data_IF_086789421642
#
_entry.id   IF_086789421642
#
_cell.length_a   1.000
_cell.length_b   1.000
_cell.length_c   1.000
_cell.angle_alpha   90.00
_cell.angle_beta   90.00
_cell.angle_gamma   90.00
#
_symmetry.space_group_name_H-M   'P 1'
#
loop_
_entity.id
_entity.type
_entity.pdbx_description
1 polymer ?
#
# COMPACT_ATOMS: atom_id res chain seq x y z
N UNK A 1 -7.69 3.98 33.20
CA UNK A 1 -7.91 3.30 31.78
C UNK A 1 -7.46 1.90 32.36
N UNK A 2 -8.40 0.84 32.17
CA UNK A 2 -8.55 -0.23 32.54
C UNK A 2 -8.67 -1.44 31.06
N UNK A 3 -7.34 -1.92 31.13
CA UNK A 3 -7.58 -3.18 30.33
C UNK A 3 -8.57 -4.66 30.85
N UNK A 4 -9.36 -4.38 30.09
CA UNK A 4 -10.60 -5.66 30.11
C UNK A 4 -10.10 -7.28 30.18
N UNK A 5 -9.43 -7.92 30.80
CA UNK A 5 -8.86 -9.34 30.66
C UNK A 5 -10.50 -10.09 30.47
N UNK A 6 -11.07 -10.90 29.53
CA UNK A 6 -12.19 -11.67 29.91
C UNK A 6 -12.87 -11.26 30.37
N UNK A 7 -13.54 -9.92 30.43
CA UNK A 7 -14.58 -8.93 30.78
C UNK A 7 -14.36 -8.29 32.45
N UNK A 8 -13.40 -8.74 33.02
CA UNK A 8 -12.96 -8.46 34.03
C UNK A 8 -12.02 -7.25 34.22
N UNK A 9 -12.08 -6.39 34.70
CA UNK A 9 -10.94 -5.15 34.48
C UNK A 9 -10.04 -5.87 35.46
N UNK A 10 -8.70 -4.78 34.66
CA UNK A 10 -7.29 -5.13 35.18
C UNK A 10 -7.10 -3.82 35.89
N UNK A 11 -5.68 -3.75 36.23
CA UNK A 11 -5.17 -2.92 37.13
C UNK A 11 -5.46 -1.49 36.16
N UNK A 12 -5.67 0.14 36.93
CA UNK A 12 -5.97 0.98 36.17
C UNK A 12 -3.98 1.92 36.08
N UNK A 13 -3.96 2.13 34.18
CA UNK A 13 -2.71 2.81 34.09
C UNK A 13 -3.43 3.84 33.47
N UNK A 14 -2.34 5.14 33.24
CA UNK A 14 -2.59 5.74 32.65
C UNK A 14 -1.32 6.07 31.53
N UNK A 15 -2.30 6.18 30.26
CA UNK A 15 -1.46 5.91 29.05
C UNK A 15 -0.59 7.67 29.14
N UNK A 16 0.63 6.94 29.33
CA UNK A 16 1.93 8.40 28.74
C UNK A 16 2.43 8.75 27.27
N UNK A 17 1.87 7.95 26.31
CA UNK A 17 2.41 8.00 24.95
C UNK A 17 1.09 7.37 24.06
N UNK A 18 1.40 7.95 22.78
CA UNK A 18 0.37 7.02 22.09
C UNK A 18 -1.08 7.97 21.67
N UNK A 19 -1.97 7.87 21.02
CA UNK A 19 -3.25 8.34 20.72
C UNK A 19 -4.35 7.45 20.32
N UNK A 20 -4.95 7.14 21.09
CA UNK A 20 -6.31 6.14 21.08
C UNK A 20 -6.71 5.83 20.14
N UNK A 21 -6.57 4.76 19.08
CA UNK A 21 -6.95 3.78 17.82
C UNK A 21 -8.49 4.18 17.53
N UNK A 22 -9.04 4.70 16.86
CA UNK A 22 -10.41 4.99 16.22
C UNK A 22 -11.05 6.28 16.82
N UNK A 23 -10.53 7.20 17.55
CA UNK A 23 -10.60 8.45 17.63
C UNK A 23 -10.94 9.21 16.69
N UNK A 24 -11.63 10.19 16.34
CA UNK A 24 -11.52 11.17 14.84
C UNK A 24 -10.45 12.27 15.23
N UNK A 25 -9.94 12.62 15.88
CA UNK A 25 -8.82 13.38 15.80
C UNK A 25 -7.48 12.84 15.83
N UNK A 26 -7.16 11.27 16.08
CA UNK A 26 -6.16 11.07 16.09
C UNK A 26 -5.43 10.42 14.84
N UNK A 27 -6.09 10.78 13.61
CA UNK A 27 -5.42 10.55 12.49
C UNK A 27 -4.75 12.07 11.93
N UNK A 28 -5.29 12.99 12.44
CA UNK A 28 -5.31 14.04 11.80
C UNK A 28 -3.62 14.49 12.80
N UNK A 29 -3.94 14.22 14.39
CA UNK A 29 -2.22 14.94 15.15
C UNK A 29 -1.27 13.56 14.14
N UNK A 30 -1.75 12.52 14.05
CA UNK A 30 -0.37 11.72 13.53
C UNK A 30 0.43 12.44 12.12
N UNK A 31 -1.09 12.86 10.82
CA UNK A 31 -0.75 13.52 10.38
C UNK A 31 0.36 14.86 10.35
N UNK A 32 -0.32 15.45 11.15
CA UNK A 32 0.71 16.66 11.44
C UNK A 32 2.06 16.23 11.88
N UNK A 33 2.17 15.59 12.98
CA UNK A 33 3.70 14.44 13.13
C UNK A 33 4.42 14.64 11.82
N UNK A 34 3.82 13.56 11.36
CA UNK A 34 4.51 13.26 9.99
C UNK A 34 5.03 14.53 9.27
N UNK A 35 3.83 15.31 8.85
CA UNK A 35 4.60 16.57 7.98
C UNK A 35 5.61 17.14 8.59
N UNK A 36 6.06 17.44 9.61
CA UNK A 36 7.38 17.57 10.37
C UNK A 36 8.53 16.56 9.13
N UNK A 37 8.50 15.32 9.29
CA UNK A 37 9.41 14.80 8.28
C UNK A 37 9.18 15.17 6.91
N UNK A 38 8.13 15.34 6.53
CA UNK A 38 8.41 16.16 4.90
C UNK A 38 9.21 17.33 5.33
N UNK A 39 9.28 18.76 6.13
CA UNK A 39 9.74 19.46 6.50
C UNK A 39 10.95 19.17 6.40
N UNK A 40 11.81 17.94 6.99
CA UNK A 40 12.90 17.71 7.36
C UNK A 40 13.71 17.40 6.24
N UNK A 41 12.80 16.45 5.45
CA UNK A 41 13.35 15.97 4.01
C UNK A 41 13.22 17.23 2.91
N UNK A 42 12.40 18.28 2.92
CA UNK A 42 12.68 19.45 1.86
C UNK A 42 13.31 20.33 2.65
N UNK A 43 13.98 20.70 3.83
CA UNK A 43 15.13 21.19 4.09
C UNK A 43 16.31 20.40 3.78
N UNK A 44 16.64 19.14 4.04
CA UNK A 44 17.68 18.45 3.39
C UNK A 44 18.04 18.61 1.83
N UNK A 45 16.97 18.63 0.91
CA UNK A 45 16.67 18.77 -0.14
C UNK A 45 17.51 20.54 -0.43
N UNK A 46 16.65 21.49 -0.02
CA UNK A 46 17.29 23.18 -0.32
C UNK A 46 18.52 22.90 0.20
N UNK A 47 19.35 22.25 1.22
CA UNK A 47 20.58 22.08 1.58
C UNK A 47 21.81 21.45 0.94
N UNK A 48 20.74 20.97 -0.58
CA UNK A 48 21.71 20.17 -1.66
C UNK A 48 22.25 18.96 -0.70
N UNK A 49 21.97 18.32 0.45
CA UNK A 49 22.15 16.88 0.72
C UNK A 49 21.05 15.64 0.24
N UNK A 50 19.92 15.97 0.06
CA UNK A 50 19.03 15.59 -0.70
C UNK A 50 18.60 15.82 -1.98
N UNK A 51 19.04 14.58 -2.81
CA UNK A 51 18.25 15.15 -4.47
C UNK A 51 17.13 14.48 -4.98
N UNK A 52 16.19 14.99 -5.62
CA UNK A 52 15.08 14.04 -6.14
C UNK A 52 15.03 13.72 -7.17
N UNK A 53 14.40 12.70 -7.79
CA UNK A 53 14.53 12.18 -8.71
C UNK A 53 13.82 12.83 -9.75
N UNK A 54 14.40 13.11 -11.40
CA UNK A 54 13.03 13.67 -12.41
C UNK A 54 12.95 12.50 -13.00
N UNK A 55 11.87 12.84 -13.69
CA UNK A 55 11.31 11.90 -14.95
C UNK A 55 11.01 13.19 -15.90
N UNK A 56 11.71 13.14 -16.71
CA UNK A 56 12.03 14.15 -18.28
C UNK A 56 12.04 15.45 -17.39
N UNK A 57 11.18 16.36 -17.97
CA UNK A 57 10.89 17.95 -17.71
C UNK A 57 10.91 17.74 -15.92
N UNK A 58 10.02 17.63 -15.50
CA UNK A 58 9.01 17.77 -14.24
C UNK A 58 10.04 16.92 -13.18
N UNK A 59 10.55 17.97 -12.36
CA UNK A 59 10.81 17.32 -10.95
C UNK A 59 9.69 16.64 -9.70
N UNK A 60 9.98 15.51 -9.76
CA UNK A 60 8.66 14.96 -8.94
C UNK A 60 8.64 15.42 -7.49
N UNK A 61 7.76 16.56 -7.11
CA UNK A 61 8.02 17.51 -6.46
C UNK A 61 7.51 15.94 -5.11
N UNK A 62 7.96 16.05 -3.72
CA UNK A 62 8.04 15.28 -2.77
C UNK A 62 6.31 15.46 -2.23
N UNK A 63 5.71 15.04 -2.72
CA UNK A 63 4.35 14.55 -1.82
C UNK A 63 3.99 13.76 -1.14
N UNK A 64 4.25 13.98 0.34
CA UNK A 64 4.28 12.67 1.55
C UNK A 64 2.38 12.83 1.38
N UNK A 65 1.87 11.75 -0.04
CA UNK A 65 0.60 11.55 -0.16
C UNK A 65 0.66 10.11 0.21
N UNK A 66 2.40 9.33 0.88
CA UNK A 66 2.15 7.77 1.49
C UNK A 66 3.10 8.16 2.13
N UNK A 67 2.99 8.01 3.63
CA UNK A 67 3.80 8.21 4.69
C UNK A 67 4.41 6.75 4.95
N UNK A 68 4.66 5.73 4.09
CA UNK A 68 5.17 4.89 4.13
C UNK A 68 6.47 4.62 2.83
N UNK A 69 6.82 5.28 1.79
CA UNK A 69 7.40 5.70 1.00
C UNK A 69 7.95 6.58 0.81
N UNK A 70 9.15 7.09 0.63
CA UNK A 70 10.10 8.35 0.29
C UNK A 70 11.38 8.18 -0.27
N UNK A 71 11.48 8.26 -1.94
CA UNK A 71 12.32 9.00 -2.76
C UNK A 71 13.67 9.18 -2.40
N UNK A 72 14.58 8.41 -2.56
CA UNK A 72 16.13 9.27 -2.85
C UNK A 72 16.92 9.11 -3.74
N UNK A 73 17.38 9.82 -4.65
CA UNK A 73 18.65 9.85 -5.57
C UNK A 73 19.81 10.08 -4.82
N UNK A 74 20.83 9.21 -5.24
CA UNK A 74 22.64 10.35 -5.22
C UNK A 74 23.29 9.09 -5.88
N UNK A 75 24.37 9.67 -5.98
CA UNK A 75 25.10 9.37 -7.21
C UNK A 75 26.74 8.65 -5.60
N UNK A 76 26.20 8.81 -4.23
CA UNK A 76 27.58 8.55 -3.63
C UNK A 76 26.74 7.91 -2.22
N UNK A 77 27.28 6.56 -2.14
CA UNK A 77 26.70 5.96 -1.21
C UNK A 77 26.49 6.28 0.35
N UNK A 78 27.70 6.76 0.73
CA UNK A 78 27.82 7.80 1.79
C UNK A 78 26.63 8.59 1.82
N UNK A 79 26.72 9.25 1.11
CA UNK A 79 25.57 10.76 1.02
C UNK A 79 24.45 10.10 1.64
N UNK A 80 23.59 9.18 0.55
CA UNK A 80 22.84 8.02 1.51
C UNK A 80 22.54 8.01 2.74
N UNK A 81 23.58 7.34 3.20
CA UNK A 81 22.98 6.83 4.22
C UNK A 81 23.17 8.22 5.24
N UNK A 82 24.03 8.76 5.27
CA UNK A 82 24.16 9.79 6.15
C UNK A 82 22.77 10.66 6.09
N UNK A 83 22.50 11.35 5.02
CA UNK A 83 21.42 12.44 4.71
C UNK A 83 19.88 11.43 5.04
N UNK A 84 20.04 9.83 5.06
CA UNK A 84 18.74 9.45 5.19
C UNK A 84 18.70 8.92 6.97
N UNK A 85 19.81 8.81 7.32
CA UNK A 85 20.01 8.67 8.88
C UNK A 85 20.03 9.53 10.04
N UNK A 86 20.54 10.74 9.05
CA UNK A 86 20.37 12.68 9.76
C UNK A 86 18.41 12.90 9.97
N UNK A 87 18.41 12.84 8.48
CA UNK A 87 16.53 13.30 8.83
C UNK A 87 15.66 12.29 9.43
N UNK A 88 15.68 10.80 9.71
CA UNK A 88 15.21 9.54 10.19
C UNK A 88 15.23 9.79 11.72
N UNK A 89 16.76 10.43 12.58
CA UNK A 89 17.19 10.09 13.42
C UNK A 89 16.54 11.51 13.99
N UNK A 90 16.94 12.57 13.45
CA UNK A 90 16.17 14.04 13.81
C UNK A 90 14.35 13.55 14.21
N UNK A 91 13.90 13.09 13.11
CA UNK A 91 12.43 13.33 13.34
C UNK A 91 12.09 12.00 14.35
N UNK A 92 12.88 11.10 14.45
CA UNK A 92 12.27 10.08 15.96
C UNK A 92 12.61 10.87 16.86
N UNK A 93 13.98 11.51 17.32
CA UNK A 93 13.94 12.48 18.24
C UNK A 93 12.96 13.85 18.81
N UNK A 94 12.21 14.40 17.72
CA UNK A 94 11.53 15.90 18.13
C UNK A 94 10.35 14.69 17.93
N UNK A 95 10.17 14.11 17.28
CA UNK A 95 8.69 13.06 17.50
C UNK A 95 8.54 11.80 18.24
N UNK A 96 9.46 11.40 18.72
CA UNK A 96 9.58 10.03 19.85
C UNK A 96 9.13 8.98 18.95
N UNK A 97 8.61 9.11 18.00
CA UNK A 97 8.70 8.04 16.96
C UNK A 97 9.86 7.31 16.48
N UNK A 98 9.59 5.87 15.93
CA UNK A 98 10.46 4.82 16.10
C UNK A 98 10.01 4.38 14.79
N UNK A 99 11.22 4.24 13.53
CA UNK A 99 11.03 3.59 12.42
C UNK A 99 11.13 2.06 12.58
N UNK A 100 10.32 1.06 11.99
CA UNK A 100 10.06 -0.18 12.10
C UNK A 100 11.37 -0.75 11.29
N UNK A 101 12.50 -1.00 11.32
CA UNK A 101 13.24 -1.54 10.57
C UNK A 101 13.41 -2.68 9.92
N UNK A 102 12.15 -3.91 10.38
CA UNK A 102 11.71 -5.19 9.58
C UNK A 102 10.96 -4.39 8.77
N UNK A 103 9.77 -3.84 8.68
CA UNK A 103 9.14 -3.51 7.95
C UNK A 103 9.57 -2.20 6.99
N UNK A 104 10.85 -1.78 7.19
CA UNK A 104 11.29 -0.65 6.07
C UNK A 104 12.38 -1.58 5.04
N UNK A 105 11.86 -1.23 3.72
CA UNK A 105 12.50 -1.78 2.64
C UNK A 105 13.30 -0.65 1.91
N UNK A 106 14.11 -1.26 0.96
CA UNK A 106 14.87 0.00 0.19
C UNK A 106 14.65 -1.05 -1.12
N UNK A 107 14.37 -0.30 -2.37
CA UNK A 107 14.90 -0.67 -3.29
C UNK A 107 15.31 0.28 -4.42
N UNK A 108 16.22 -0.35 -4.75
CA UNK A 108 17.62 -0.13 -5.53
C UNK A 108 17.46 0.12 -6.83
N UNK A 109 17.65 0.73 -7.70
CA UNK A 109 17.82 1.14 -9.08
C UNK A 109 18.66 0.08 -9.79
N UNK A 110 18.37 -0.82 -10.94
CA UNK A 110 19.29 -1.84 -11.75
C UNK A 110 20.38 -1.27 -12.11
N UNK A 111 20.57 0.03 -12.12
CA UNK A 111 22.27 0.76 -12.93
C UNK A 111 23.06 0.42 -11.34
N UNK A 112 22.47 0.07 -10.02
CA UNK A 112 23.61 -0.08 -8.95
C UNK A 112 24.52 -1.14 -9.28
N UNK A 113 25.69 -1.15 -9.03
CA UNK A 113 26.73 -2.44 -8.92
C UNK A 113 25.94 -2.98 -7.87
N UNK A 114 26.30 -4.31 -8.05
CA UNK A 114 26.15 -5.59 -6.63
C UNK A 114 26.32 -5.32 -5.23
N UNK A 115 27.43 -5.10 -5.47
CA UNK A 115 28.64 -4.76 -4.30
C UNK A 115 27.88 -3.37 -3.32
N UNK A 116 27.80 -2.33 -4.07
CA UNK A 116 27.27 -1.18 -3.82
C UNK A 116 25.92 -1.51 -3.15
N UNK A 117 25.07 -2.46 -3.66
CA UNK A 117 23.73 -2.46 -3.26
C UNK A 117 23.69 -3.21 -2.04
N UNK A 118 24.69 -4.12 -1.82
CA UNK A 118 24.63 -5.03 -0.58
C UNK A 118 25.34 -3.74 0.59
N UNK A 119 26.16 -3.18 0.15
CA UNK A 119 27.03 -2.76 1.06
C UNK A 119 25.85 -1.44 1.14
N UNK A 120 25.07 -0.44 1.04
CA UNK A 120 23.68 0.43 1.15
C UNK A 120 22.65 -0.38 2.04
N UNK A 121 22.43 -1.53 1.78
CA UNK A 121 21.32 -2.60 2.61
C UNK A 121 21.87 -2.95 3.60
N UNK A 122 23.06 -3.11 4.30
CA UNK A 122 23.90 -3.59 5.56
C UNK A 122 23.69 -1.91 6.30
N UNK A 123 24.73 -0.81 5.36
CA UNK A 123 24.95 0.32 6.07
C UNK A 123 23.75 0.79 6.28
N UNK A 124 21.79 0.56 6.06
CA UNK A 124 21.18 1.28 6.17
C UNK A 124 20.51 0.38 7.34
N UNK A 125 20.61 -1.07 7.35
CA UNK A 125 20.03 -1.88 8.55
C UNK A 125 18.69 -2.32 7.36
N UNK A 126 18.46 -1.89 6.31
CA UNK A 126 16.74 -2.19 5.59
C UNK A 126 17.16 -3.06 4.81
N UNK A 127 16.15 -4.00 4.95
CA UNK A 127 15.51 -5.18 3.93
C UNK A 127 15.93 -5.12 2.15
N UNK A 128 16.57 -5.24 1.41
CA UNK A 128 16.59 -5.14 -0.07
C UNK A 128 15.68 -5.93 -0.52
N UNK A 129 14.92 -4.98 -1.44
CA UNK A 129 13.54 -5.64 -2.09
C UNK A 129 13.94 -5.47 -3.58
N UNK A 130 13.51 -6.21 -4.67
CA UNK A 130 13.56 -6.19 -6.29
C UNK A 130 12.45 -5.55 -6.87
N UNK A 131 11.37 -5.54 -5.73
CA UNK A 131 9.66 -4.80 -5.95
C UNK A 131 9.30 -4.68 -4.51
N UNK A 132 8.93 -3.67 -4.47
CA UNK A 132 8.34 -2.70 -3.30
C UNK A 132 6.44 -3.58 -3.34
N UNK A 133 6.43 -4.08 -4.23
CA UNK A 133 4.89 -4.70 -4.18
C UNK A 133 3.81 -4.42 -4.23
N UNK A 134 2.44 -4.48 -3.23
CA UNK A 134 1.42 -4.08 -3.07
C UNK A 134 1.44 -2.66 -1.99
N UNK A 135 0.86 -1.20 -2.14
CA UNK A 135 0.57 -0.71 -1.47
C UNK A 135 -0.97 -0.13 -1.56
N UNK A 136 -0.92 -0.28 -0.71
CA UNK A 136 -3.02 0.58 -0.40
C UNK A 136 -3.43 -0.75 -1.26
N UNK A 137 -3.20 -1.96 -1.61
CA UNK A 137 -3.81 -2.81 -2.41
C UNK A 137 -3.93 -2.52 -4.31
N UNK A 138 -2.71 -1.84 -4.48
CA UNK A 138 -2.05 -1.31 -5.92
C UNK A 138 -1.07 -1.46 -5.70
N UNK A 139 -0.81 -2.32 -7.01
CA UNK A 139 1.11 -2.75 -7.18
C UNK A 139 1.89 -1.69 -7.45
N UNK A 140 3.15 -1.28 -6.61
CA UNK A 140 3.93 -0.20 -7.07
C UNK A 140 4.71 -0.54 -7.94
N UNK A 141 4.48 -0.37 -9.19
CA UNK A 141 5.21 -0.63 -10.74
C UNK A 141 6.34 -0.35 -10.81
N UNK A 142 7.67 -1.04 -10.26
CA UNK A 142 8.97 -0.51 -10.94
C UNK A 142 9.40 -0.91 -12.33
N UNK A 143 8.57 -2.03 -13.06
CA UNK A 143 8.38 -2.37 -14.32
C UNK A 143 6.94 -2.42 -14.92
N UNK A 144 7.46 -2.80 -16.73
CA UNK A 144 6.15 -2.90 -17.62
C UNK A 144 4.49 -3.47 -16.46
N UNK A 145 3.78 -3.00 -17.19
CA UNK A 145 2.21 -3.60 -16.40
C UNK A 145 1.84 -5.18 -16.77
N UNK A 146 2.06 -5.69 -16.05
CA UNK A 146 1.96 -7.02 -15.95
C UNK A 146 0.96 -7.73 -15.78
N UNK A 147 0.02 -8.68 -16.59
CA UNK A 147 -1.24 -9.23 -16.10
C UNK A 147 -0.99 -9.89 -14.92
N UNK A 148 -0.03 -10.50 -14.12
CA UNK A 148 0.32 -11.17 -13.01
C UNK A 148 0.01 -10.17 -11.99
N UNK A 149 0.41 -9.06 -12.18
CA UNK A 149 0.40 -7.96 -11.24
C UNK A 149 -1.26 -7.52 -10.81
N UNK A 150 -2.16 -8.24 -11.59
CA UNK A 150 -3.48 -7.80 -11.01
C UNK A 150 -4.83 -9.22 -11.10
N UNK A 151 -3.73 -10.50 -11.44
CA UNK A 151 -4.63 -11.54 -11.35
C UNK A 151 -5.50 -11.85 -9.62
N UNK A 152 -4.80 -10.99 -8.74
CA UNK A 152 -5.30 -10.63 -7.27
C UNK A 152 -6.53 -10.00 -7.27
N UNK A 153 -7.23 -9.16 -8.15
CA UNK A 153 -8.43 -8.55 -8.89
C UNK A 153 -8.81 -9.67 -9.12
N UNK A 154 -8.96 -10.57 -10.23
CA UNK A 154 -9.87 -11.90 -10.39
C UNK A 154 -10.13 -12.65 -9.28
N UNK A 155 -8.77 -13.25 -8.31
CA UNK A 155 -9.07 -13.94 -7.19
C UNK A 155 -9.96 -13.48 -6.26
N UNK A 156 -10.01 -12.01 -5.76
CA UNK A 156 -10.90 -11.23 -5.23
C UNK A 156 -12.50 -11.07 -5.81
N UNK A 157 -12.39 -11.42 -6.61
CA UNK A 157 -13.41 -11.22 -7.74
C UNK A 157 -14.76 -12.19 -7.72
N UNK A 158 -13.62 -13.95 -7.43
CA UNK A 158 -13.99 -15.26 -7.66
C UNK A 158 -14.36 -15.44 -6.09
N UNK A 159 -13.61 -14.85 -5.30
CA UNK A 159 -13.94 -14.82 -3.86
C UNK A 159 -15.18 -14.50 -3.24
N UNK A 160 -15.23 -12.92 -3.81
CA UNK A 160 -16.16 -12.43 -3.29
C UNK A 160 -18.20 -12.95 -3.96
N UNK A 161 -17.72 -13.49 -5.23
CA UNK A 161 -19.06 -14.07 -6.42
C UNK A 161 -19.18 -15.53 -5.56
N UNK A 162 -18.03 -16.43 -5.70
CA UNK A 162 -17.86 -17.78 -4.92
C UNK A 162 -18.84 -17.98 -3.49
N UNK A 163 -17.98 -16.51 -2.63
CA UNK A 163 -18.86 -16.22 -0.93
C UNK A 163 -20.70 -16.42 -1.17
N UNK A 164 -21.00 -15.95 -2.12
CA UNK A 164 -22.41 -16.07 -2.66
C UNK A 164 -22.77 -17.42 -3.03
N UNK A 165 -24.07 -17.92 -2.64
CA UNK A 165 -24.28 -19.16 -3.16
C UNK A 165 -25.40 -18.66 -4.30
N UNK A 166 -24.99 -19.16 -5.57
CA UNK A 166 -26.00 -18.72 -6.79
C UNK A 166 -27.29 -19.04 -7.06
N UNK A 167 -27.20 -20.41 -6.23
CA UNK A 167 -28.23 -21.23 -6.00
C UNK A 167 -29.32 -20.43 -4.96
N UNK A 168 -29.00 -19.16 -4.13
CA UNK A 168 -29.82 -18.93 -3.26
C UNK A 168 -30.06 -17.55 -4.16
N UNK A 169 -30.31 -16.84 -4.70
CA UNK A 169 -30.09 -16.00 -5.57
C UNK A 169 -31.01 -16.06 -6.58
N UNK A 170 -31.95 -14.88 -6.71
CA UNK A 170 -33.01 -14.29 -8.14
C UNK A 170 -32.15 -14.05 -8.60
N UNK A 171 -32.35 -14.21 -10.12
CA UNK A 171 -31.37 -13.53 -11.75
C UNK A 171 -31.10 -11.84 -11.05
N UNK A 172 -32.40 -11.51 -10.57
CA UNK A 172 -32.01 -9.98 -10.48
C UNK A 172 -31.07 -9.80 -9.19
N UNK A 173 -31.26 -10.57 -8.29
CA UNK A 173 -30.03 -10.75 -7.19
C UNK A 173 -28.77 -10.90 -7.71
N UNK A 174 -28.69 -11.91 -8.51
CA UNK A 174 -27.06 -11.82 -9.10
C UNK A 174 -26.26 -11.20 -10.45
N UNK A 175 -27.28 -10.34 -11.25
CA UNK A 175 -26.85 -9.14 -11.84
C UNK A 175 -26.52 -7.69 -10.72
N UNK A 176 -27.43 -8.03 -9.39
CA UNK A 176 -26.95 -6.86 -8.92
C UNK A 176 -25.58 -6.77 -8.06
N UNK A 177 -25.55 -8.10 -7.54
CA UNK A 177 -23.95 -8.77 -6.98
C UNK A 177 -23.00 -8.63 -8.16
N UNK A 178 -23.37 -8.79 -9.27
CA UNK A 178 -22.64 -9.11 -10.71
C UNK A 178 -22.21 -7.67 -10.55
N UNK A 179 -22.96 -6.84 -10.86
CA UNK A 179 -22.41 -5.01 -11.23
C UNK A 179 -21.86 -4.23 -9.68
N UNK A 180 -22.36 -4.76 -8.45
CA UNK A 180 -21.19 -4.18 -7.38
C UNK A 180 -20.23 -4.87 -7.37
N UNK A 181 -19.92 -5.94 -7.28
CA UNK A 181 -18.24 -6.36 -7.52
C UNK A 181 -17.96 -5.70 -9.36
N UNK A 182 -18.14 -5.03 -10.00
CA UNK A 182 -17.45 -4.77 -11.17
C UNK A 182 -17.32 -3.18 -10.73
N UNK A 183 -18.71 -2.75 -10.20
CA UNK A 183 -17.93 -1.63 -9.82
C UNK A 183 -17.35 -1.08 -8.96
N UNK A 184 -16.81 -2.25 -8.20
CA UNK A 184 -15.91 -1.57 -7.01
C UNK A 184 -14.43 -2.05 -7.05
N UNK A 185 -13.79 -3.25 -7.64
CA UNK A 185 -12.89 -3.69 -7.25
C UNK A 185 -12.00 -3.19 -8.76
N UNK A 186 -12.33 -3.32 -10.12
CA UNK A 186 -11.42 -2.55 -10.49
C UNK A 186 -11.24 -0.87 -10.53
N UNK A 187 -12.03 -0.13 -9.71
CA UNK A 187 -12.38 1.10 -9.92
C UNK A 187 -11.38 2.04 -9.25
N UNK A 188 -10.63 1.06 -7.56
CA UNK A 188 -9.49 1.80 -7.17
C UNK A 188 -8.31 1.79 -7.94
N UNK A 189 -8.10 0.30 -8.79
CA UNK A 189 -6.92 0.10 -9.13
C UNK A 189 -6.89 1.20 -10.69
N UNK A 190 -8.36 1.02 -11.30
CA UNK A 190 -7.91 2.09 -12.44
C UNK A 190 -7.86 3.72 -12.23
N UNK A 191 -7.97 4.13 -11.13
CA UNK A 191 -7.64 5.41 -11.05
C UNK A 191 -6.39 5.45 -11.09
N UNK A 192 -4.97 4.87 -10.79
CA UNK A 192 -4.24 5.05 -10.83
C UNK A 192 -3.27 4.27 -12.27
N UNK A 193 -3.90 3.34 -12.49
CA UNK A 193 -3.61 2.51 -13.38
C UNK A 193 -4.27 1.87 -14.64
N UNK A 194 -4.19 2.11 -15.78
CA UNK A 194 -4.99 1.11 -16.53
C UNK A 194 -5.17 0.04 -16.55
N UNK A 195 -6.31 -1.33 -16.55
CA UNK A 195 -5.90 -2.80 -16.42
C UNK A 195 -5.76 -2.77 -17.72
N UNK A 196 -4.62 -4.13 -18.46
CA UNK A 196 -5.02 -5.03 -19.33
C UNK A 196 -5.83 -6.08 -19.78
N UNK A 197 -5.95 -5.45 -20.84
CA UNK A 197 -7.62 -6.06 -21.15
C UNK A 197 -8.13 -7.50 -20.80
N UNK A 198 -6.75 -8.37 -20.69
CA UNK A 198 -7.04 -9.83 -20.44
C UNK A 198 -7.71 -9.94 -18.94
N UNK A 199 -7.32 -8.59 -18.17
CA UNK A 199 -7.79 -8.81 -16.72
C UNK A 199 -9.10 -8.53 -16.89
N UNK A 200 -9.83 -7.57 -17.43
CA UNK A 200 -11.00 -7.33 -18.16
C UNK A 200 -11.95 -8.02 -18.29
N UNK A 201 -11.04 -9.17 -19.29
CA UNK A 201 -11.93 -10.56 -20.03
C UNK A 201 -12.09 -11.36 -19.05
N UNK A 202 -11.18 -11.45 -17.75
CA UNK A 202 -10.92 -12.60 -17.01
C UNK A 202 -12.36 -11.96 -15.62
N UNK A 203 -12.29 -10.73 -15.57
CA UNK A 203 -13.37 -10.18 -14.50
C UNK A 203 -14.62 -10.92 -14.87
N UNK A 204 -15.12 -10.13 -16.75
CA UNK A 204 -16.28 -10.66 -17.38
C UNK A 204 -17.07 -12.02 -17.45
N UNK A 205 -15.86 -12.73 -17.58
CA UNK A 205 -15.65 -14.10 -16.99
C UNK A 205 -16.36 -14.71 -16.12
N UNK A 206 -15.46 -14.36 -14.81
CA UNK A 206 -16.04 -14.67 -13.49
C UNK A 206 -17.57 -14.22 -13.29
N UNK A 207 -17.82 -13.19 -13.84
CA UNK A 207 -19.16 -12.48 -13.79
C UNK A 207 -20.13 -13.00 -14.26
N UNK A 208 -20.13 -13.48 -15.86
CA UNK A 208 -20.60 -14.33 -16.61
C UNK A 208 -20.99 -16.14 -15.96
N UNK A 209 -20.20 -16.08 -15.62
CA UNK A 209 -19.77 -18.27 -15.24
C UNK A 209 -20.97 -17.57 -13.70
N UNK A 210 -20.72 -16.54 -13.06
CA UNK A 210 -21.74 -16.36 -11.91
C UNK A 210 -23.11 -16.26 -12.03
N UNK A 211 -23.03 -15.59 -12.88
CA UNK A 211 -24.60 -14.76 -13.67
C UNK A 211 -25.56 -16.24 -13.86
N UNK A 212 -24.55 -17.35 -14.85
CA UNK A 212 -25.56 -18.42 -15.81
C UNK A 212 -24.88 -19.83 -14.42
N UNK A 213 -24.16 -19.81 -13.75
CA UNK A 213 -24.46 -20.40 -12.45
C UNK A 213 -25.80 -21.06 -12.22
N UNK A 214 -26.38 -22.13 -12.62
CA UNK A 214 -27.71 -22.62 -12.36
C UNK A 214 -27.94 -22.94 -11.50
N UNK A 215 -29.07 -22.54 -10.16
CA UNK A 215 -29.46 -24.07 -9.44
C UNK A 215 -30.09 -25.04 -10.13
N UNK A 216 -29.30 -26.25 -9.46
CA UNK A 216 -29.79 -27.15 -10.22
C UNK A 216 -30.89 -27.67 -8.96
N UNK A 217 -32.12 -27.25 -9.51
CA UNK A 217 -33.51 -28.12 -9.12
C UNK A 217 -34.50 -26.94 -9.66
N UNK A 218 -35.48 -27.31 -10.48
CA UNK A 218 -36.88 -27.53 -10.55
C UNK A 218 -36.97 -26.09 -11.75
N UNK A 219 -36.62 -26.86 -13.14
CA UNK A 219 -37.27 -26.09 -14.49
C UNK A 219 -37.85 -27.29 -15.39
N UNK A 220 -38.83 -28.18 -14.39
CA UNK A 220 -39.81 -29.11 -14.88
C UNK A 220 -40.97 -28.41 -14.57
N UNK A 221 -42.07 -26.96 -15.54
CA UNK A 221 -42.91 -26.98 -15.73
C UNK A 221 -43.72 -27.22 -17.02
N UNK A 222 -44.52 -27.96 -17.02
CA UNK A 222 -45.53 -28.10 -18.19
C UNK A 222 -45.63 -27.94 -19.42
#
# INVERSE_FOLDING_TARGET
MQILWNGVPGEDFRPSRGVRQSERISLYLFVLCIERLAHNIQRAINDGAWRLFTVGVVECKFRIYCFRMIYFYSLKLWSIRRTVREVLANFCHDSGLRVSEPKTTILLSKNVHHVDCHLLSTMLGFTRVEDLGYYLGVSILYSRVKRQNYDRILERAETRLSGWKAASLSLAGRVVLTQAVLSTLPYYTMQSIRLPNSICEGLEQCCRRFLWEAPLKNAKLA
#
